data_IF_286807178114
#
_entry.id   IF_286807178114
#
_cell.length_a   1.000
_cell.length_b   1.000
_cell.length_c   1.000
_cell.angle_alpha   90.00
_cell.angle_beta   90.00
_cell.angle_gamma   90.00
#
_symmetry.space_group_name_H-M   'P 1'
#
loop_
_entity.id
_entity.type
_entity.pdbx_description
1 polymer ?
#
# COMPACT_ATOMS: atom_id res chain seq x y z
N UNK A 1 -20.98 2.01 9.24
CA UNK A 1 -21.43 3.33 8.46
C UNK A 1 -21.85 3.01 6.94
N UNK A 2 -21.42 2.27 6.11
CA UNK A 2 -21.50 2.41 4.75
C UNK A 2 -22.52 1.08 4.82
N UNK A 3 -22.27 -0.12 5.36
CA UNK A 3 -23.06 -1.06 4.96
C UNK A 3 -25.02 -0.53 5.80
N UNK A 4 -24.87 0.17 6.77
CA UNK A 4 -25.98 0.75 7.38
C UNK A 4 -26.33 1.71 5.88
N UNK A 5 -25.80 2.24 5.24
CA UNK A 5 -26.04 3.45 3.85
C UNK A 5 -26.51 2.71 2.77
N UNK A 6 -25.68 1.84 2.16
CA UNK A 6 -25.44 1.44 0.93
C UNK A 6 -25.97 -0.21 0.62
N UNK A 7 -25.91 -0.97 1.90
CA UNK A 7 -26.43 -2.45 2.29
C UNK A 7 -25.03 -3.06 2.04
N UNK A 8 -24.02 -2.94 0.84
CA UNK A 8 -23.12 -3.89 0.68
C UNK A 8 -21.73 -2.77 0.88
N UNK A 9 -20.30 -4.06 0.94
CA UNK A 9 -19.20 -3.77 0.30
C UNK A 9 -18.55 -4.19 -0.72
N UNK A 10 -17.91 -3.77 -1.78
CA UNK A 10 -17.69 -4.64 -2.98
C UNK A 10 -15.93 -4.21 -3.17
N UNK A 11 -15.75 -3.22 -2.78
CA UNK A 11 -13.99 -2.82 -2.52
C UNK A 11 -13.80 -2.21 -1.25
N UNK A 12 -12.64 -2.51 -0.82
CA UNK A 12 -11.82 -1.64 0.07
C UNK A 12 -10.61 -1.68 -0.20
N UNK A 13 -10.51 -0.21 0.22
CA UNK A 13 -9.02 0.72 -0.42
C UNK A 13 -8.66 1.16 0.78
N UNK A 14 -7.53 0.58 1.44
CA UNK A 14 -6.57 0.79 2.71
C UNK A 14 -5.45 1.82 2.57
N UNK A 15 -5.73 2.96 2.26
CA UNK A 15 -4.57 4.01 2.26
C UNK A 15 -3.86 4.45 3.37
N UNK A 16 -5.11 4.38 4.44
CA UNK A 16 -4.47 4.77 5.57
C UNK A 16 -3.08 4.58 6.34
N UNK A 17 -1.79 5.30 6.49
CA UNK A 17 -0.80 5.34 6.72
C UNK A 17 0.10 5.97 7.21
N UNK A 18 1.50 5.96 7.77
CA UNK A 18 2.51 6.95 8.06
C UNK A 18 3.67 6.30 7.99
N UNK A 19 4.82 7.77 7.86
CA UNK A 19 5.97 6.77 7.25
C UNK A 19 7.01 7.90 8.00
N UNK A 20 8.58 7.38 8.75
CA UNK A 20 9.21 8.03 9.34
C UNK A 20 10.70 7.59 8.80
N UNK A 21 11.10 8.84 8.69
CA UNK A 21 12.57 8.60 8.25
C UNK A 21 13.35 8.84 9.28
N UNK A 22 13.99 7.67 9.94
CA UNK A 22 15.35 7.60 10.96
C UNK A 22 16.22 6.69 10.84
N UNK A 23 17.42 7.40 10.96
CA UNK A 23 18.23 5.58 11.59
C UNK A 23 17.67 4.76 12.11
N UNK A 24 17.93 3.36 12.31
CA UNK A 24 17.41 1.98 13.01
C UNK A 24 17.83 2.22 14.07
N UNK A 25 18.89 2.94 14.65
CA UNK A 25 19.22 3.40 15.76
C UNK A 25 18.15 4.36 16.74
N UNK A 26 17.45 4.91 16.41
CA UNK A 26 17.45 6.51 16.81
C UNK A 26 15.80 6.20 17.07
N UNK A 27 15.19 4.93 16.17
CA UNK A 27 13.80 4.81 16.13
C UNK A 27 13.52 4.53 17.93
N UNK A 28 12.51 5.12 18.56
CA UNK A 28 11.77 4.79 19.75
C UNK A 28 10.56 3.83 19.75
N UNK A 29 10.34 3.12 20.93
CA UNK A 29 9.36 2.63 21.07
C UNK A 29 8.24 3.08 20.24
N UNK A 30 8.17 4.40 20.53
CA UNK A 30 6.77 4.97 20.60
C UNK A 30 6.18 5.39 18.78
N UNK A 31 7.53 5.52 17.72
CA UNK A 31 7.50 5.36 16.30
C UNK A 31 7.41 3.87 15.62
N UNK A 32 7.55 3.03 16.25
CA UNK A 32 7.14 1.85 16.14
C UNK A 32 5.96 1.47 16.65
N UNK A 33 5.41 2.26 17.69
CA UNK A 33 3.91 1.70 17.73
C UNK A 33 3.17 2.43 16.90
N UNK A 34 3.20 3.94 16.82
CA UNK A 34 2.72 5.06 15.70
C UNK A 34 2.71 3.97 14.60
N UNK A 35 3.69 3.37 13.95
CA UNK A 35 3.85 2.93 12.51
C UNK A 35 3.10 0.88 12.19
N UNK A 36 2.91 0.62 13.57
CA UNK A 36 2.14 -0.69 13.67
C UNK A 36 0.71 -0.26 14.28
N UNK A 37 0.67 0.32 14.33
CA UNK A 37 -0.48 0.68 14.93
C UNK A 37 -1.48 1.14 13.56
N UNK A 38 -0.47 2.27 13.26
CA UNK A 38 -1.65 2.73 11.70
C UNK A 38 -1.41 1.85 10.66
N UNK A 39 -0.03 1.32 10.10
CA UNK A 39 0.12 0.66 9.06
C UNK A 39 -0.29 -0.70 9.15
N UNK A 40 -0.21 -1.45 10.17
CA UNK A 40 -0.54 -2.93 10.13
C UNK A 40 -2.05 -3.38 10.97
N UNK A 41 -2.07 -2.60 12.12
CA UNK A 41 -3.50 -2.63 12.71
C UNK A 41 -4.62 -2.10 12.51
N UNK A 42 -4.16 -1.24 11.59
CA UNK A 42 -4.98 -0.27 11.23
C UNK A 42 -5.99 -1.09 9.95
N UNK A 43 -5.15 -2.20 8.99
CA UNK A 43 -4.94 -2.27 7.94
C UNK A 43 -5.67 -3.59 8.00
N UNK A 44 -5.30 -5.07 9.11
CA UNK A 44 -6.10 -5.82 9.63
C UNK A 44 -7.41 -6.07 9.87
N UNK A 45 -7.48 -4.72 11.01
CA UNK A 45 -8.92 -4.98 11.88
C UNK A 45 -10.11 -4.10 10.79
N UNK A 46 -9.88 -3.50 9.93
CA UNK A 46 -11.16 -2.90 8.45
C UNK A 46 -10.84 -3.78 7.38
N UNK A 47 -9.87 -4.96 7.20
CA UNK A 47 -9.74 -5.72 6.24
C UNK A 47 -10.20 -7.01 7.14
N UNK A 48 -9.97 -7.28 8.09
CA UNK A 48 -11.39 -8.56 8.49
C UNK A 48 -12.68 -8.34 8.25
N UNK A 49 -12.81 -6.70 8.61
CA UNK A 49 -14.18 -5.77 8.66
C UNK A 49 -15.26 -6.25 7.31
N UNK A 50 -14.18 -5.91 6.47
CA UNK A 50 -14.38 -6.38 4.40
C UNK A 50 -14.63 -7.43 4.48
N UNK A 51 -13.77 -8.42 4.85
CA UNK A 51 -13.72 -9.93 4.45
C UNK A 51 -15.17 -10.66 4.88
N UNK A 52 -15.40 -10.60 6.78
CA UNK A 52 -16.49 -10.52 7.22
C UNK A 52 -18.05 -10.51 6.43
N UNK A 53 -17.48 -9.05 5.99
CA UNK A 53 -18.90 -9.04 4.86
C UNK A 53 -19.30 -9.12 3.75
N UNK A 54 -18.08 -9.03 3.03
CA UNK A 54 -18.27 -9.86 1.24
C UNK A 54 -18.41 -11.14 1.65
N UNK A 55 -18.01 -12.45 2.50
CA UNK A 55 -18.68 -13.19 2.96
C UNK A 55 -20.00 -13.56 2.63
N UNK A 56 -20.83 -12.44 3.97
CA UNK A 56 -22.06 -12.41 4.23
C UNK A 56 -22.81 -12.12 3.06
N UNK A 57 -22.36 -11.69 2.07
CA UNK A 57 -22.92 -10.97 0.53
C UNK A 57 -22.37 -11.90 -0.06
N UNK A 58 -22.10 -13.05 -0.10
CA UNK A 58 -21.78 -14.01 -1.41
C UNK A 58 -21.08 -13.74 -2.45
N UNK A 59 -20.68 -12.09 -2.54
CA UNK A 59 -20.49 -11.61 -3.98
C UNK A 59 -19.07 -11.63 -4.40
N UNK A 60 -17.96 -11.69 -3.29
CA UNK A 60 -16.83 -11.64 -3.36
C UNK A 60 -17.01 -10.14 -3.24
N UNK A 61 -15.18 -10.01 -3.92
CA UNK A 61 -14.70 -8.24 -3.46
C UNK A 61 -13.56 -8.55 -3.78
N UNK A 62 -12.79 -7.09 -3.76
CA UNK A 62 -11.49 -6.27 -3.76
C UNK A 62 -11.09 -6.25 -2.87
N UNK A 63 -9.64 -6.38 -2.17
CA UNK A 63 -8.82 -5.47 -1.22
C UNK A 63 -7.93 -4.63 -2.06
N UNK A 64 -7.66 -3.89 -1.65
CA UNK A 64 -6.07 -3.09 -2.55
C UNK A 64 -5.71 -2.11 -1.11
N UNK A 65 -4.61 -2.53 -0.56
CA UNK A 65 -3.69 -1.54 0.20
C UNK A 65 -2.57 -0.74 -0.42
N UNK A 66 -2.29 0.28 0.08
CA UNK A 66 -0.51 1.07 -0.08
C UNK A 66 0.20 1.01 0.40
N UNK A 67 0.81 0.12 -0.23
CA UNK A 67 2.32 -0.27 0.52
C UNK A 67 3.49 0.87 0.08
N UNK A 68 4.68 0.52 -0.43
CA UNK A 68 5.98 1.63 -0.68
C UNK A 68 6.90 0.77 -1.76
N UNK A 69 7.32 0.94 -2.79
CA UNK A 69 8.50 0.47 -3.32
C UNK A 69 9.37 -0.17 -2.67
N UNK A 70 9.89 1.16 -1.91
CA UNK A 70 10.83 1.24 -0.52
C UNK A 70 11.12 -0.34 0.05
N UNK A 71 9.71 -0.96 0.45
CA UNK A 71 9.86 -2.33 0.96
C UNK A 71 10.55 -3.32 0.39
N UNK A 72 10.85 -3.35 -1.22
CA UNK A 72 10.96 -4.23 -2.16
C UNK A 72 12.47 -3.62 -2.07
N UNK A 73 12.89 -2.44 -2.50
CA UNK A 73 13.71 -1.46 -3.28
C UNK A 73 14.26 -0.84 -2.35
N UNK A 74 15.54 -0.56 -1.50
CA UNK A 74 15.56 0.14 -0.58
C UNK A 74 16.76 1.40 -1.57
N UNK A 75 16.83 2.63 -1.22
CA UNK A 75 17.33 3.89 -1.88
C UNK A 75 17.96 4.16 -0.60
N UNK A 76 19.57 3.94 -1.11
CA UNK A 76 20.68 4.36 0.14
C UNK A 76 20.40 5.93 0.59
N UNK A 77 20.59 6.66 1.20
CA UNK A 77 20.10 7.92 2.16
C UNK A 77 19.28 8.01 2.64
N UNK A 78 18.11 7.03 2.64
CA UNK A 78 17.05 7.13 3.16
C UNK A 78 16.30 6.31 3.77
N UNK A 79 16.88 6.44 5.40
CA UNK A 79 16.67 5.39 6.13
C UNK A 79 15.54 5.12 6.69
N UNK A 80 14.65 4.39 6.27
CA UNK A 80 13.40 3.97 6.79
C UNK A 80 12.82 2.72 7.17
N UNK A 81 13.82 1.77 7.45
CA UNK A 81 14.10 0.36 7.94
C UNK A 81 12.41 -0.01 8.72
N UNK A 82 12.00 0.58 9.86
CA UNK A 82 10.65 0.31 10.54
C UNK A 82 9.85 0.58 9.94
N UNK A 83 9.34 1.57 9.21
CA UNK A 83 8.18 1.86 8.54
C UNK A 83 8.43 1.21 7.66
N UNK A 84 9.20 0.58 6.77
CA UNK A 84 9.46 -0.29 5.40
C UNK A 84 8.94 -1.98 5.72
N UNK A 85 9.31 -2.16 7.23
CA UNK A 85 8.85 -3.38 8.18
C UNK A 85 7.49 -3.69 7.73
N UNK A 86 6.56 -2.44 8.17
CA UNK A 86 5.41 -2.55 8.36
C UNK A 86 4.39 -2.54 6.73
N UNK A 87 5.48 -1.91 5.94
CA UNK A 87 4.77 -1.87 4.40
C UNK A 87 4.93 -3.24 3.98
N UNK A 88 6.39 -3.91 3.94
CA UNK A 88 6.92 -5.17 3.61
C UNK A 88 5.76 -6.61 4.35
N UNK A 89 5.27 -6.18 5.18
CA UNK A 89 4.55 -7.14 6.01
C UNK A 89 3.27 -6.96 5.30
N UNK A 90 2.58 -5.89 4.65
CA UNK A 90 1.60 -5.88 4.11
C UNK A 90 1.65 -6.76 2.38
N UNK A 91 2.99 -6.35 2.32
CA UNK A 91 2.92 -6.82 0.63
C UNK A 91 3.36 -8.81 1.21
N UNK A 92 3.54 -9.07 2.34
CA UNK A 92 3.51 -10.48 2.36
C UNK A 92 1.93 -11.17 3.18
N UNK A 93 1.46 -9.94 3.68
CA UNK A 93 0.13 -10.11 4.00
C UNK A 93 -1.13 -10.59 2.75
N UNK A 94 -0.83 -9.35 1.76
CA UNK A 94 -1.79 -9.32 0.38
C UNK A 94 -1.56 -11.14 -0.58
N UNK A 95 -0.33 -11.59 -0.31
CA UNK A 95 -0.01 -12.73 -1.10
C UNK A 95 -0.41 -13.62 0.17
N UNK A 96 -0.51 -14.11 1.12
CA UNK A 96 -1.28 -15.03 1.97
C UNK A 96 -2.75 -14.90 1.96
N UNK A 97 -3.33 -13.48 2.13
CA UNK A 97 -5.10 -13.30 2.14
C UNK A 97 -5.08 -13.62 0.77
N UNK A 98 -4.31 -13.72 -0.47
CA UNK A 98 -4.93 -13.69 -1.59
C UNK A 98 -5.29 -14.96 -1.72
N UNK A 99 -4.30 -16.05 -1.33
CA UNK A 99 -4.46 -17.78 -1.19
C UNK A 99 -5.57 -18.05 -0.45
N UNK A 100 -5.59 -17.07 0.23
CA UNK A 100 -6.68 -18.01 1.73
C UNK A 100 -8.14 -17.88 1.05
N UNK A 101 -8.36 -16.42 0.43
CA UNK A 101 -9.86 -16.15 0.04
C UNK A 101 -9.52 -15.96 -1.47
N UNK A 102 -9.16 -16.69 -2.36
CA UNK A 102 -9.19 -17.00 -3.56
C UNK A 102 -11.05 -17.74 -4.35
N UNK A 103 -10.71 -18.68 -3.53
CA UNK A 103 -11.92 -19.53 -3.66
C UNK A 103 -13.29 -18.70 -3.29
N UNK A 104 -13.31 -17.67 -2.83
CA UNK A 104 -14.30 -16.67 -1.97
C UNK A 104 -14.94 -16.00 -3.19
N UNK A 105 -13.66 -15.48 -4.15
CA UNK A 105 -13.62 -14.81 -4.70
C UNK A 105 -13.07 -13.38 -4.02
N UNK A 106 -12.72 -12.83 -3.06
CA UNK A 106 -12.53 -12.14 -2.52
C UNK A 106 -10.61 -12.18 -2.59
N UNK A 107 -10.25 -10.99 -3.77
CA UNK A 107 -8.81 -10.49 -4.48
C UNK A 107 -8.58 -9.27 -3.25
N UNK A 108 -6.62 -9.86 -2.79
CA UNK A 108 -5.69 -8.70 -2.31
C UNK A 108 -4.69 -8.57 -2.94
N UNK A 109 -4.83 -7.16 -3.11
CA UNK A 109 -3.66 -6.46 -4.77
C UNK A 109 -3.17 -5.46 -3.33
N UNK A 110 -1.80 -5.04 -3.50
CA UNK A 110 -1.58 -3.98 -3.05
C UNK A 110 -0.68 -2.93 -4.58
N UNK A 111 -0.84 -1.74 -4.00
CA UNK A 111 -0.24 -0.65 -4.78
C UNK A 111 1.36 -0.11 -3.99
N UNK A 112 1.98 -0.69 -4.71
CA UNK A 112 3.23 0.12 -4.15
C UNK A 112 3.77 1.02 -5.08
N UNK A 113 3.50 2.59 -3.83
CA UNK A 113 4.23 3.85 -4.42
C UNK A 113 5.47 4.08 -4.91
N UNK A 114 6.05 4.69 -5.36
CA UNK A 114 7.45 5.17 -5.37
C UNK A 114 7.37 6.76 -4.71
N UNK A 115 7.89 7.51 -5.39
CA UNK A 115 7.66 9.17 -5.14
C UNK A 115 6.85 9.52 -5.48
N UNK A 116 5.22 9.97 -4.56
CA UNK A 116 4.09 10.65 -4.89
C UNK A 116 4.63 11.78 -4.67
N UNK A 117 3.62 12.69 -5.42
CA UNK A 117 3.71 14.27 -5.85
C UNK A 117 2.34 14.76 -4.52
N UNK A 118 2.70 14.80 -3.03
CA UNK A 118 1.62 14.44 -2.21
C UNK A 118 1.83 15.54 -1.12
N UNK A 119 1.65 15.88 -0.15
CA UNK A 119 2.01 16.64 0.87
C UNK A 119 2.64 16.19 1.81
N UNK A 120 3.19 15.00 1.61
CA UNK A 120 4.22 14.20 2.54
C UNK A 120 5.62 14.87 1.59
N UNK A 121 5.47 15.34 -0.10
CA UNK A 121 7.14 15.40 0.10
C UNK A 121 6.59 16.96 -0.42
N UNK A 122 6.18 17.85 0.20
CA UNK A 122 5.91 19.34 0.39
C UNK A 122 7.19 20.53 -0.14
N UNK A 123 7.95 19.88 1.23
CA UNK A 123 8.97 20.12 1.39
C UNK A 123 10.74 20.01 0.66
N UNK A 124 10.22 19.08 -0.48
CA UNK A 124 11.56 18.44 -1.10
C UNK A 124 10.95 19.19 -2.59
N UNK A 125 12.14 19.88 -3.11
CA UNK A 125 12.30 20.62 -4.39
C UNK A 125 11.82 19.12 -5.56
N UNK A 126 10.75 19.82 -6.36
CA UNK A 126 10.34 18.41 -7.14
C UNK A 126 11.42 17.81 -8.12
N UNK A 127 12.38 18.55 -8.61
CA UNK A 127 13.53 18.27 -9.48
C UNK A 127 14.68 17.03 -8.82
N UNK A 128 14.55 17.38 -7.14
CA UNK A 128 15.46 16.28 -6.61
C UNK A 128 14.46 15.20 -6.66
N UNK A 129 13.12 14.86 -6.15
CA UNK A 129 12.27 14.13 -6.35
C UNK A 129 12.82 13.14 -7.72
N UNK A 130 12.51 13.89 -8.69
CA UNK A 130 12.37 13.27 -9.81
C UNK A 130 13.62 12.50 -10.39
N UNK A 131 14.91 12.40 -9.85
CA UNK A 131 16.06 12.20 -9.72
C UNK A 131 16.14 10.79 -9.30
N UNK A 132 14.88 10.35 -8.24
CA UNK A 132 15.46 9.02 -7.50
C UNK A 132 14.15 8.27 -8.56
N UNK A 133 13.73 8.75 -9.56
CA UNK A 133 13.12 7.46 -10.67
C UNK A 133 13.66 7.51 -12.22
N UNK A 134 13.68 6.67 -12.35
CA UNK A 134 14.66 6.14 -13.98
C UNK A 134 13.77 6.99 -14.82
N UNK A 135 11.99 7.26 -14.77
CA UNK A 135 11.38 7.81 -15.93
C UNK A 135 11.99 9.50 -15.40
N UNK A 136 12.71 9.90 -14.65
CA UNK A 136 12.98 11.22 -14.36
C UNK A 136 11.48 12.40 -13.92
N UNK A 137 10.88 11.30 -13.55
CA UNK A 137 9.34 12.48 -13.42
C UNK A 137 9.37 11.67 -12.04
N UNK A 138 8.08 12.52 -11.41
CA UNK A 138 7.56 11.91 -10.04
C UNK A 138 6.09 11.91 -10.01
N UNK A 139 5.62 10.35 -9.79
CA UNK A 139 4.15 9.72 -9.68
C UNK A 139 3.43 10.84 -9.53
N UNK A 140 2.52 10.72 -9.51
CA UNK A 140 1.35 12.18 -10.14
C UNK A 140 -0.22 11.00 -8.85
N UNK A 141 -0.93 11.67 -7.97
CA UNK A 141 -1.97 11.05 -7.05
C UNK A 141 -2.32 10.28 -8.14
N UNK A 142 -3.07 10.67 -9.48
CA UNK A 142 -3.80 10.49 -10.23
C UNK A 142 -3.27 9.11 -11.07
N UNK A 143 -2.22 9.00 -11.08
CA UNK A 143 -1.70 7.26 -11.57
C UNK A 143 -1.53 6.09 -10.25
N UNK A 144 -1.24 6.88 -9.09
CA UNK A 144 -1.97 6.01 -7.87
C UNK A 144 -3.30 5.66 -8.20
N UNK A 145 -3.97 6.89 -8.17
CA UNK A 145 -5.64 6.10 -8.27
C UNK A 145 -6.22 5.27 -9.31
N UNK A 146 -5.56 5.62 -10.58
CA UNK A 146 -5.77 4.76 -11.96
C UNK A 146 -5.65 3.34 -11.28
N UNK A 147 -3.69 2.94 -10.95
CA UNK A 147 -2.99 1.89 -10.45
C UNK A 147 -4.18 0.99 -9.25
N UNK A 148 -4.91 1.74 -8.23
CA UNK A 148 -5.83 1.11 -7.02
C UNK A 148 -7.33 1.03 -8.05
N UNK A 149 -7.66 1.68 -9.05
CA UNK A 149 -9.21 1.37 -9.97
C UNK A 149 -9.16 0.28 -10.58
N UNK A 150 -8.21 -0.29 -11.72
CA UNK A 150 -7.33 -1.15 -11.99
C UNK A 150 -7.30 -2.09 -11.30
N UNK A 151 -6.78 -2.66 -9.98
CA UNK A 151 -6.51 -3.92 -9.39
C UNK A 151 -8.35 -4.07 -8.74
N UNK A 152 -9.12 -2.38 -8.50
CA UNK A 152 -10.25 -3.10 -8.24
C UNK A 152 -11.13 -3.92 -9.21
N UNK A 153 -11.05 -3.65 -10.74
CA UNK A 153 -11.81 -3.75 -11.39
C UNK A 153 -11.04 -5.07 -11.98
N UNK A 154 -9.99 -5.38 -11.97
CA UNK A 154 -9.44 -6.83 -12.56
C UNK A 154 -9.88 -7.79 -12.35
N UNK A 155 -10.68 -8.69 -12.35
CA UNK A 155 -10.77 -9.39 -11.81
C UNK A 155 -10.33 -11.05 -11.56
N UNK A 156 -9.18 -10.84 -12.50
CA UNK A 156 -8.53 -11.94 -12.17
C UNK A 156 -6.92 -11.85 -11.67
N UNK A 157 -6.75 -10.54 -10.98
CA UNK A 157 -5.80 -10.19 -10.74
C UNK A 157 -5.76 -10.43 -8.73
N UNK A 158 -4.86 -11.48 -8.11
CA UNK A 158 -4.77 -11.70 -6.97
C UNK A 158 -3.64 -12.07 -6.59
N UNK A 159 -2.99 -11.22 -5.44
CA UNK A 159 -1.69 -11.29 -4.95
C UNK A 159 -0.90 -11.05 -5.09
N UNK A 160 -0.83 -9.98 -6.30
CA UNK A 160 0.04 -8.68 -6.70
C UNK A 160 0.48 -7.34 -6.02
N UNK A 161 1.71 -7.27 -6.23
CA UNK A 161 2.21 -5.89 -6.02
C UNK A 161 1.98 -5.11 -6.64
N UNK A 162 1.60 -4.12 -7.08
CA UNK A 162 2.12 -3.17 -8.85
C UNK A 162 2.67 -2.44 -8.10
N UNK A 163 3.95 -1.85 -8.98
CA UNK A 163 4.68 -0.82 -8.57
C UNK A 163 4.53 0.13 -9.15
N UNK A 164 3.99 1.29 -8.70
CA UNK A 164 3.74 2.97 -9.62
C UNK A 164 4.83 3.39 -8.89
N UNK A 165 5.92 3.76 -9.38
CA UNK A 165 6.93 4.26 -9.00
C UNK A 165 8.36 4.94 -10.33
N UNK A 166 7.88 4.96 -11.46
CA UNK A 166 8.70 5.39 -12.31
C UNK A 166 9.90 4.83 -12.73
N UNK A 167 9.72 3.06 -12.38
CA UNK A 167 11.20 2.36 -12.33
C UNK A 167 11.57 2.18 -11.43
N UNK A 168 11.57 2.83 -10.37
CA UNK A 168 12.73 2.89 -8.96
C UNK A 168 12.61 1.82 -8.61
N UNK A 169 12.04 0.74 -9.04
CA UNK A 169 11.88 -0.61 -8.02
C UNK A 169 12.91 -1.85 -9.23
N UNK A 170 13.16 -1.61 -10.28
CA UNK A 170 13.74 -2.44 -11.00
C UNK A 170 15.44 -2.35 -11.03
N UNK A 171 15.88 -1.59 -9.92
CA UNK A 171 17.46 -1.41 -9.76
C UNK A 171 18.35 -0.19 -9.75
N UNK A 172 19.65 -0.22 -10.07
CA UNK A 172 20.26 0.37 -10.43
C UNK A 172 20.71 1.10 -11.35
N UNK A 173 20.12 2.77 -11.54
CA UNK A 173 20.33 3.10 -13.12
C UNK A 173 21.31 4.43 -12.91
#
# INVERSE_FOLDING_TARGET
MAIKRFGFIHALVSNAGIYLVKRFTDYTRDDFRALASTNLEGFIYIAQLAVKQMQAQKSGGSIVCITAALADNPIAGSPASVAMMTKGGLNAAVKSLSSEYAKEHIRFNAVAPGVVASPLHAEVPPELLAKLTPMGSITTIEDIAGAVVYLTEAHQITGEVLHVDGGAHIGKW
#
